data_IF_242118150916
#
_entry.id   IF_242118150916
#
_cell.length_a   1.000
_cell.length_b   1.000
_cell.length_c   1.000
_cell.angle_alpha   90.00
_cell.angle_beta   90.00
_cell.angle_gamma   90.00
#
_symmetry.space_group_name_H-M   'P 1'
#
loop_
_entity.id
_entity.type
_entity.pdbx_description
1 polymer ?
#
# COMPACT_ATOMS: atom_id res chain seq x y z
N UNK A 1 -19.89 -0.79 -15.87
CA UNK A 1 -18.67 -1.17 -15.59
C UNK A 1 -18.23 -2.24 -14.72
N UNK A 2 -17.36 -3.08 -15.64
CA UNK A 2 -16.65 -4.48 -15.15
C UNK A 2 -16.13 -3.97 -13.93
N UNK A 3 -16.05 -5.34 -12.82
CA UNK A 3 -15.23 -5.39 -11.83
C UNK A 3 -13.34 -4.57 -12.02
N UNK A 4 -13.23 -5.25 -13.11
CA UNK A 4 -11.95 -4.69 -13.80
C UNK A 4 -11.94 -3.71 -14.05
N UNK A 5 -12.81 -2.89 -14.38
CA UNK A 5 -12.97 -1.38 -15.29
C UNK A 5 -12.81 -0.64 -13.42
N UNK A 6 -13.22 -0.90 -12.66
CA UNK A 6 -13.36 -0.40 -11.33
C UNK A 6 -11.88 -0.59 -10.59
N UNK A 7 -11.25 -1.82 -10.79
CA UNK A 7 -9.92 -2.02 -10.11
C UNK A 7 -8.94 -0.88 -10.74
N UNK A 8 -9.13 -0.86 -12.22
CA UNK A 8 -8.19 0.20 -12.69
C UNK A 8 -8.65 1.74 -12.60
N UNK A 9 -9.59 1.70 -12.39
CA UNK A 9 -9.81 3.61 -11.75
C UNK A 9 -9.63 3.52 -10.14
N UNK A 10 -9.69 2.33 -9.65
CA UNK A 10 -8.81 2.65 -8.13
C UNK A 10 -7.56 3.04 -8.30
N UNK A 11 -6.82 2.28 -8.84
CA UNK A 11 -5.82 2.23 -9.25
C UNK A 11 -5.08 3.46 -9.58
N UNK A 12 -5.48 3.63 -10.85
CA UNK A 12 -5.55 5.28 -11.22
C UNK A 12 -5.50 6.27 -10.56
N UNK A 13 -6.59 6.33 -9.52
CA UNK A 13 -6.81 7.18 -8.54
C UNK A 13 -5.66 7.26 -7.10
N UNK A 14 -5.36 5.90 -6.97
CA UNK A 14 -4.59 5.97 -6.00
C UNK A 14 -3.07 6.71 -6.41
N UNK A 15 -2.35 6.24 -7.64
CA UNK A 15 -1.72 6.61 -8.40
C UNK A 15 -1.51 8.39 -8.29
N UNK A 16 -2.13 9.28 -8.88
CA UNK A 16 -3.29 10.21 -8.94
C UNK A 16 -2.60 10.64 -7.35
N UNK A 17 -3.34 10.46 -6.65
CA UNK A 17 -3.03 10.91 -5.06
C UNK A 17 -1.49 10.78 -4.48
N UNK A 18 -0.95 9.52 -4.78
CA UNK A 18 0.68 9.90 -4.47
C UNK A 18 1.30 10.83 -5.47
N UNK A 19 1.02 10.96 -6.46
CA UNK A 19 2.03 12.28 -7.72
C UNK A 19 1.19 13.44 -6.91
N UNK A 20 -0.20 13.71 -6.31
CA UNK A 20 -0.23 15.04 -5.74
C UNK A 20 0.31 15.20 -3.86
N UNK A 21 1.05 14.08 -4.09
CA UNK A 21 0.92 14.30 -1.99
C UNK A 21 2.32 13.55 -2.18
N UNK A 22 3.04 13.57 -2.63
CA UNK A 22 4.45 12.72 -2.16
C UNK A 22 4.98 12.49 -1.15
N UNK A 23 4.95 13.86 -0.37
CA UNK A 23 5.15 13.71 1.49
C UNK A 23 4.48 13.31 1.97
N UNK A 24 3.01 12.99 1.73
CA UNK A 24 2.50 12.30 2.40
C UNK A 24 2.43 11.12 2.11
N UNK A 25 2.75 10.46 1.25
CA UNK A 25 3.14 9.31 0.70
C UNK A 25 4.13 8.91 1.52
N UNK A 26 5.03 9.64 1.62
CA UNK A 26 6.46 9.03 2.19
C UNK A 26 6.15 8.66 3.73
N UNK A 27 5.79 9.67 4.50
CA UNK A 27 5.23 9.88 5.89
C UNK A 27 4.22 8.46 6.19
N UNK A 28 3.60 8.37 5.37
CA UNK A 28 2.63 7.01 5.70
C UNK A 28 3.64 5.81 5.34
N UNK A 29 4.57 5.15 4.57
CA UNK A 29 5.64 4.49 3.78
C UNK A 29 6.50 4.31 5.44
N UNK A 30 6.94 5.40 6.21
CA UNK A 30 7.62 5.29 7.31
C UNK A 30 6.72 5.04 8.56
N UNK A 31 5.15 5.77 8.63
CA UNK A 31 4.51 4.97 9.66
C UNK A 31 4.33 3.48 9.34
N UNK A 32 4.51 2.79 8.04
CA UNK A 32 3.83 1.31 8.15
C UNK A 32 4.98 0.66 8.57
N UNK A 33 6.46 1.31 8.17
CA UNK A 33 7.63 0.77 8.33
C UNK A 33 7.71 1.05 9.98
N UNK A 34 7.28 2.01 10.62
CA UNK A 34 7.56 1.71 12.02
C UNK A 34 6.48 1.08 12.95
N UNK A 35 5.39 0.87 12.25
CA UNK A 35 3.93 -0.05 13.03
C UNK A 35 4.62 -1.45 13.36
N UNK A 36 5.27 -1.81 11.95
CA UNK A 36 5.59 -3.29 11.46
C UNK A 36 6.89 -3.48 12.56
N UNK A 37 8.03 -2.60 12.87
CA UNK A 37 8.93 -2.70 13.65
C UNK A 37 8.89 -2.67 14.97
N UNK A 38 7.53 -2.02 15.29
CA UNK A 38 7.01 -2.44 16.30
C UNK A 38 6.28 -3.85 16.63
N UNK A 39 5.76 -4.10 15.91
CA UNK A 39 5.42 -5.31 15.36
C UNK A 39 3.60 -4.99 15.79
N UNK A 40 3.25 -4.42 15.58
CA UNK A 40 1.85 -3.87 15.07
C UNK A 40 1.20 -4.36 14.12
N UNK A 41 0.05 -4.95 14.03
CA UNK A 41 -0.66 -5.18 12.93
C UNK A 41 -1.67 -3.87 12.85
N UNK A 42 -0.98 -3.70 10.96
CA UNK A 42 -1.96 -2.78 10.45
C UNK A 42 -2.96 -3.08 9.39
N UNK A 43 -3.93 -2.51 9.54
CA UNK A 43 -5.71 -2.35 9.10
C UNK A 43 -5.76 -0.60 9.32
N UNK A 44 -6.95 -1.17 8.03
CA UNK A 44 -7.48 0.01 7.62
C UNK A 44 -8.16 0.81 8.62
N UNK A 45 -8.91 -0.10 9.14
CA UNK A 45 -9.93 -0.04 10.86
C UNK A 45 -8.87 0.79 11.89
N UNK A 46 -8.05 0.37 12.17
CA UNK A 46 -6.68 0.75 13.21
C UNK A 46 -5.75 2.24 13.10
N UNK A 47 -5.96 1.94 11.76
CA UNK A 47 -4.30 3.20 11.28
C UNK A 47 -4.35 4.40 11.70
N UNK A 48 -5.65 4.46 12.08
CA UNK A 48 -6.09 5.92 12.82
C UNK A 48 -5.54 5.82 14.10
N UNK A 49 -5.91 5.03 15.00
CA UNK A 49 -5.74 4.58 16.08
C UNK A 49 -4.35 4.62 16.54
N UNK A 50 -3.71 4.09 16.04
CA UNK A 50 -2.35 3.65 15.70
C UNK A 50 -1.77 5.00 15.49
N UNK A 51 -1.79 5.94 14.47
CA UNK A 51 -1.42 7.06 14.31
C UNK A 51 -1.64 8.57 15.04
N UNK A 52 -2.79 8.11 15.58
CA UNK A 52 -3.06 8.86 16.81
C UNK A 52 -2.18 8.49 18.13
N UNK A 53 -2.04 7.03 18.32
CA UNK A 53 -1.02 6.41 19.44
C UNK A 53 0.70 7.15 19.82
N UNK A 54 0.20 7.29 18.44
CA UNK A 54 2.48 7.78 18.01
C UNK A 54 2.39 9.10 17.18
N UNK A 55 0.98 9.83 17.69
CA UNK A 55 1.52 11.43 17.29
C UNK A 55 1.63 11.52 15.90
N UNK A 56 1.44 11.07 15.15
CA UNK A 56 1.12 11.31 13.93
C UNK A 56 -0.68 12.52 13.56
N UNK A 57 -0.05 13.49 12.21
CA UNK A 57 -1.30 13.76 11.84
C UNK A 57 -2.53 13.15 11.65
N UNK A 58 -3.46 13.77 12.64
CA UNK A 58 -4.93 12.94 12.64
C UNK A 58 -5.43 13.30 11.34
N UNK A 59 -4.88 14.81 10.06
CA UNK A 59 -5.61 14.63 8.78
C UNK A 59 -5.04 13.87 8.26
N UNK A 60 -3.86 13.58 7.75
CA UNK A 60 -3.47 12.41 6.77
C UNK A 60 -4.03 11.09 7.11
N UNK A 61 -4.04 10.57 8.17
CA UNK A 61 -4.95 9.06 9.02
C UNK A 61 -6.83 9.16 8.37
N UNK A 62 -7.12 10.77 8.51
CA UNK A 62 -8.46 10.40 8.36
C UNK A 62 -8.72 10.37 6.58
N UNK A 63 -7.66 10.85 5.50
CA UNK A 63 -7.52 10.74 4.37
C UNK A 63 -7.86 9.23 3.82
N UNK A 64 -7.26 8.25 4.65
CA UNK A 64 -7.24 6.98 4.61
C UNK A 64 -8.35 6.23 4.71
N UNK A 65 -8.99 6.80 5.49
CA UNK A 65 -10.04 6.82 6.13
C UNK A 65 -11.33 6.30 5.34
N UNK A 66 -11.29 7.48 4.82
CA UNK A 66 -12.67 7.92 4.05
C UNK A 66 -12.65 7.15 2.34
N UNK A 67 -11.61 6.53 2.17
CA UNK A 67 -11.33 5.94 0.50
C UNK A 67 -10.86 4.57 1.31
N UNK A 68 -11.69 3.89 0.99
CA UNK A 68 -11.17 2.06 1.37
C UNK A 68 -10.54 1.66 -0.19
N UNK A 69 -10.90 2.41 -1.26
CA UNK A 69 -10.05 1.84 -2.27
C UNK A 69 -8.85 2.57 -2.46
N UNK A 70 -8.06 3.61 -1.93
CA UNK A 70 -6.95 4.15 -1.86
C UNK A 70 -5.83 3.44 -0.96
N UNK A 71 -6.33 2.84 0.22
CA UNK A 71 -5.84 2.05 1.28
C UNK A 71 -5.45 0.63 0.77
N UNK A 72 -6.39 0.32 0.25
CA UNK A 72 -5.95 -1.37 -0.64
C UNK A 72 -5.03 -1.14 -1.90
N UNK A 73 -5.21 0.45 -2.42
CA UNK A 73 -4.05 0.29 -3.87
C UNK A 73 -2.90 0.70 -3.22
N UNK A 74 -2.59 1.62 -2.28
CA UNK A 74 -1.25 2.24 -1.45
C UNK A 74 -0.87 0.83 -0.85
N UNK A 75 -1.60 0.23 0.14
CA UNK A 75 -0.69 -1.37 0.62
C UNK A 75 -0.35 -2.08 -0.14
N UNK A 76 -0.50 -2.12 -1.45
CA UNK A 76 0.31 -3.16 -2.54
C UNK A 76 1.77 -2.39 -3.15
N UNK A 77 0.92 -1.09 -3.21
CA UNK A 77 2.52 -0.10 -3.50
C UNK A 77 3.70 -0.63 -2.56
N UNK A 78 3.26 -0.23 -1.32
CA UNK A 78 4.38 -0.43 -0.42
C UNK A 78 5.17 -1.86 -0.26
N UNK A 79 4.09 -3.19 -0.29
CA UNK A 79 4.81 -4.39 -0.01
C UNK A 79 5.40 -4.85 -1.51
N UNK A 80 5.16 -3.92 -2.72
CA UNK A 80 5.62 -4.44 -3.87
C UNK A 80 7.34 -3.28 -3.79
N UNK A 81 7.33 -2.28 -2.90
CA UNK A 81 8.37 -2.04 -2.43
C UNK A 81 9.84 -2.71 -1.57
N UNK A 82 8.77 -2.68 -0.72
CA UNK A 82 9.36 -3.55 0.68
C UNK A 82 8.48 -4.20 1.37
N UNK A 83 8.84 -5.98 0.82
CA UNK A 83 8.26 -7.19 1.17
C UNK A 83 7.75 -7.30 2.74
N UNK A 84 8.61 -7.11 3.43
CA UNK A 84 8.27 -7.35 4.45
C UNK A 84 7.55 -6.74 5.23
N UNK A 85 6.74 -5.73 5.00
CA UNK A 85 5.83 -5.06 5.42
C UNK A 85 4.21 -5.99 5.64
N UNK A 86 4.74 -7.50 4.85
CA UNK A 86 3.86 -8.60 4.74
C UNK A 86 3.39 -8.69 5.95
N UNK A 87 4.89 -9.01 7.11
CA UNK A 87 4.92 -9.42 8.43
C UNK A 87 3.49 -8.63 9.26
N UNK A 88 3.05 -7.42 8.62
CA UNK A 88 2.40 -6.59 9.50
C UNK A 88 0.85 -6.30 8.80
N UNK A 89 0.89 -6.23 7.34
CA UNK A 89 -0.34 -5.86 6.10
C UNK A 89 -0.56 -7.26 5.81
N UNK A 90 -1.84 -7.57 6.16
CA UNK A 90 -2.53 -8.11 5.71
C UNK A 90 -3.73 -8.22 4.28
N UNK A 91 -3.81 -8.95 3.27
CA UNK A 91 -4.18 -8.75 1.92
C UNK A 91 -5.80 -9.93 1.65
N UNK A 92 -6.70 -9.39 1.18
CA UNK A 92 -7.90 -10.12 0.42
C UNK A 92 -7.08 -10.07 -1.18
N UNK A 93 -7.65 -11.35 -1.46
CA UNK A 93 -7.75 -11.50 -2.91
C UNK A 93 -8.84 -10.16 -3.80
N UNK A 94 -8.43 -9.28 -4.29
CA UNK A 94 -9.20 -8.48 -5.51
C UNK A 94 -8.98 -8.12 -6.28
N UNK A 95 -9.82 -7.72 -7.56
CA UNK A 95 -9.89 -7.85 -8.39
C UNK A 95 -8.56 -6.69 -8.62
N UNK A 96 -7.82 -5.76 -7.99
CA UNK A 96 -6.74 -5.07 -7.98
C UNK A 96 -5.53 -5.98 -8.50
N UNK A 97 -5.32 -6.78 -7.95
CA UNK A 97 -4.36 -8.17 -8.12
C UNK A 97 -3.88 -8.10 -9.65
N UNK A 98 -5.32 -8.39 -10.35
CA UNK A 98 -5.27 -8.35 -11.87
C UNK A 98 -4.67 -7.34 -13.05
N UNK A 99 -4.66 -5.88 -12.12
CA UNK A 99 -4.28 -4.61 -12.60
C UNK A 99 -2.62 -4.57 -12.90
N UNK A 100 -2.01 -4.24 -13.92
CA UNK A 100 -0.54 -3.84 -14.47
C UNK A 100 0.03 -2.71 -13.64
N UNK A 101 0.26 -3.15 -12.06
CA UNK A 101 0.30 -2.25 -11.04
C UNK A 101 1.25 -1.04 -11.32
N UNK A 102 2.68 -1.32 -11.75
CA UNK A 102 3.92 -0.65 -12.09
C UNK A 102 3.76 0.01 -12.93
N UNK A 103 2.61 -0.52 -14.38
CA UNK A 103 2.85 0.42 -15.48
C UNK A 103 2.36 1.38 -15.02
N UNK A 104 1.19 1.35 -14.34
CA UNK A 104 0.37 2.45 -13.87
C UNK A 104 1.08 3.52 -12.65
N UNK A 105 1.92 3.00 -12.00
CA UNK A 105 2.51 3.78 -11.53
C UNK A 105 3.76 4.23 -12.28
N UNK A 106 4.55 3.84 -13.31
CA UNK A 106 5.14 4.76 -14.23
C UNK A 106 4.60 5.39 -14.96
N UNK A 107 3.41 5.33 -15.57
CA UNK A 107 2.31 6.27 -16.13
C UNK A 107 1.93 7.15 -15.30
N UNK A 108 1.77 7.72 -14.30
CA UNK A 108 1.41 8.93 -13.87
C UNK A 108 2.06 9.40 -12.97
N UNK A 109 2.54 8.31 -11.58
CA UNK A 109 3.96 8.88 -10.81
C UNK A 109 5.11 8.77 -11.45
N UNK A 110 6.00 8.12 -12.04
CA UNK A 110 7.03 7.98 -12.67
C UNK A 110 7.76 6.79 -12.57
N UNK A 111 9.28 6.52 -12.34
CA UNK A 111 9.90 5.90 -11.64
C UNK A 111 10.18 5.60 -10.33
N UNK A 112 9.94 4.06 -9.67
CA UNK A 112 10.25 3.98 -8.45
C UNK A 112 10.82 2.48 -8.49
N UNK A 113 11.39 2.14 -7.32
CA UNK A 113 11.79 1.35 -7.19
C UNK A 113 11.53 0.04 -6.28
N UNK A 114 10.28 -0.38 -7.75
CA UNK A 114 9.74 -2.15 -7.20
C UNK A 114 10.21 -3.22 -7.00
N UNK A 115 10.75 -3.83 -5.92
CA UNK A 115 11.30 -5.19 -5.97
C UNK A 115 10.51 -6.40 -6.37
N UNK A 116 8.82 -5.58 -7.06
CA UNK A 116 7.96 -6.72 -7.05
C UNK A 116 6.92 -5.71 -7.97
N UNK A 117 6.37 -6.69 -9.37
CA UNK A 117 5.60 -6.38 -10.18
C UNK A 117 3.81 -6.34 -9.71
N UNK A 118 4.19 -7.35 -8.69
CA UNK A 118 2.44 -7.99 -7.86
C UNK A 118 2.64 -8.19 -6.52
N UNK A 119 1.50 -8.03 -6.08
CA UNK A 119 1.51 -8.64 -4.65
C UNK A 119 1.74 -10.46 -4.53
N UNK A 120 1.60 -11.08 -6.02
CA UNK A 120 1.68 -12.08 -6.03
C UNK A 120 3.18 -12.59 -5.85
N UNK A 121 3.62 -11.38 -6.47
CA UNK A 121 5.27 -11.20 -6.41
C UNK A 121 6.44 -11.17 -5.09
N UNK A 122 5.33 -10.16 -4.50
CA UNK A 122 5.95 -9.51 -3.44
C UNK A 122 5.58 -10.41 -1.75
N UNK A 123 4.72 -11.53 -2.17
CA UNK A 123 4.56 -12.64 -1.24
C UNK A 123 5.84 -13.65 -1.34
N UNK A 124 6.08 -14.03 -2.63
CA UNK A 124 7.36 -14.78 -3.33
C UNK A 124 8.37 -14.02 -2.50
N UNK A 125 8.73 -13.05 -2.83
CA UNK A 125 9.78 -12.73 -2.40
C UNK A 125 10.05 -12.44 -0.66
N UNK A 126 9.27 -12.22 0.01
CA UNK A 126 8.95 -12.07 1.30
C UNK A 126 9.14 -13.73 1.70
N UNK A 127 8.63 -14.69 1.13
CA UNK A 127 8.78 -16.15 1.91
C UNK A 127 10.07 -16.50 1.61
N UNK A 128 10.78 -16.06 0.82
CA UNK A 128 12.23 -16.56 0.47
C UNK A 128 12.87 -15.77 1.20
N UNK A 129 12.41 -14.49 1.87
CA UNK A 129 13.57 -13.97 2.90
C UNK A 129 12.90 -14.14 4.21
N UNK A 130 11.94 -14.88 4.81
CA UNK A 130 11.33 -15.44 6.18
C UNK A 130 12.18 -17.05 5.73
N UNK A 131 12.36 -17.94 5.19
CA UNK A 131 13.36 -19.04 4.81
C UNK A 131 12.04 -19.97 4.90
N UNK A 132 10.90 -19.89 4.38
CA UNK A 132 9.70 -20.29 3.65
C UNK A 132 9.57 -21.06 2.32
N UNK A 133 10.02 -22.26 2.11
CA UNK A 133 10.37 -23.05 1.13
C UNK A 133 8.55 -23.21 0.21
#
# INVERSE_FOLDING_TARGET
MSSEERARQMVAKACHWVRLHPDKWQKLKDFCGYLMEEGDLIQRGNVYELARRYGMDVRLASEFKRDHNLWSVLTRYMVMERPSLLSAISFRDTPIDQVPLVQFWNDIVGEDEFVASSLAEARAVWDVQRGVR
#
